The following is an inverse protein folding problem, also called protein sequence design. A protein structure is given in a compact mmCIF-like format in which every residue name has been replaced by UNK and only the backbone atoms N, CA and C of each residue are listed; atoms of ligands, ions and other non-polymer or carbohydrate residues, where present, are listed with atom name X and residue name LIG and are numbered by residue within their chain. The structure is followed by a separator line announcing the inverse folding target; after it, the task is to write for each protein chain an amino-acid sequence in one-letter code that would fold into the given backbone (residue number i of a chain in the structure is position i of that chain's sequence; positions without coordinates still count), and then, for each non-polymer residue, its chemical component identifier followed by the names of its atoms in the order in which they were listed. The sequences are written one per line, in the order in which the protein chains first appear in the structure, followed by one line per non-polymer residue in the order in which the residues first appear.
data_IF_945225124480
#
_entry.id   IF_945225124480
#
_cell.length_a   1.000
_cell.length_b   1.000
_cell.length_c   1.000
_cell.angle_alpha   90.00
_cell.angle_beta   90.00
_cell.angle_gamma   90.00
#
_symmetry.space_group_name_H-M   'P 1'
#
loop_
_entity.id
_entity.type
_entity.pdbx_description
1 polymer ?
#
# COMPACT_ATOMS: atom_id res chain seq x y z
N UNK A 1 -8.30 -0.35 13.55
CA UNK A 1 -8.94 0.03 12.30
C UNK A 1 -8.95 -1.09 11.23
N UNK A 2 -8.64 -1.57 10.72
CA UNK A 2 -9.08 -2.74 9.80
C UNK A 2 -10.67 -2.92 9.99
N UNK A 3 -10.60 -3.43 11.47
CA UNK A 3 -11.55 -4.25 12.18
C UNK A 3 -13.25 -3.50 11.98
N UNK A 4 -13.10 -2.18 12.12
CA UNK A 4 -13.95 -1.34 12.31
C UNK A 4 -14.31 -0.88 10.65
N UNK A 5 -13.52 -0.70 9.91
CA UNK A 5 -13.64 -0.07 8.30
C UNK A 5 -14.34 -1.26 7.49
N UNK A 6 -13.65 -2.55 7.63
CA UNK A 6 -14.20 -4.15 7.34
C UNK A 6 -15.83 -4.34 7.28
N UNK A 7 -16.39 -3.68 8.94
CA UNK A 7 -17.81 -3.68 9.02
C UNK A 7 -18.42 -2.60 7.72
N UNK A 8 -18.27 -1.35 7.57
CA UNK A 8 -19.05 -0.78 6.95
C UNK A 8 -19.75 -0.97 5.44
N UNK A 9 -19.35 -1.83 4.55
CA UNK A 9 -19.54 -2.58 3.71
C UNK A 9 -18.87 -4.03 3.75
N UNK A 10 -19.92 -4.81 3.50
CA UNK A 10 -20.03 -6.40 3.49
C UNK A 10 -19.71 -6.81 1.42
N UNK A 11 -20.03 -5.74 0.98
CA UNK A 11 -19.67 -5.92 -0.91
C UNK A 11 -18.43 -5.91 -1.06
N UNK A 12 -17.44 -5.35 -0.09
CA UNK A 12 -15.93 -4.98 -0.80
C UNK A 12 -15.26 -5.95 -0.10
N UNK A 13 -14.35 -6.59 -0.87
CA UNK A 13 -13.41 -8.06 -0.53
C UNK A 13 -12.40 -7.15 0.13
N UNK A 14 -12.00 -7.26 1.38
CA UNK A 14 -11.16 -6.40 2.25
C UNK A 14 -10.14 -7.37 2.20
N UNK A 15 -9.08 -6.87 1.63
CA UNK A 15 -7.44 -7.74 2.05
C UNK A 15 -6.79 -7.13 2.98
N UNK A 16 -6.91 -8.08 4.45
CA UNK A 16 -6.33 -7.60 5.22
C UNK A 16 -4.58 -7.00 5.75
N UNK A 17 -3.97 -8.22 4.68
CA UNK A 17 -2.54 -8.49 4.54
C UNK A 17 -2.04 -7.60 3.28
N UNK A 18 -2.62 -6.81 2.87
CA UNK A 18 -1.96 -6.14 1.59
C UNK A 18 -1.73 -4.44 2.06
N UNK A 19 -0.15 -4.40 1.84
CA UNK A 19 0.00 -2.83 1.82
C UNK A 19 -1.08 -1.76 0.89
N UNK A 20 -0.95 -2.57 -0.13
CA UNK A 20 -2.25 -1.55 -1.14
C UNK A 20 -2.69 -2.75 -1.68
N UNK A 21 -4.08 -2.64 -2.44
CA UNK A 21 -4.47 -3.02 -3.43
C UNK A 21 -4.92 -2.51 -4.65
N UNK A 22 -4.51 -2.50 -5.68
CA UNK A 22 -4.77 -2.58 -6.65
C UNK A 22 -5.99 -3.07 -7.66
N UNK A 23 -7.35 -2.36 -7.56
CA UNK A 23 -8.39 -2.76 -8.59
C UNK A 23 -9.05 -2.01 -9.90
N UNK A 24 -8.80 -2.62 -10.43
CA UNK A 24 -9.03 -1.91 -12.05
C UNK A 24 -8.52 -0.37 -12.01
N UNK A 25 -8.90 0.63 -11.74
CA UNK A 25 -8.34 2.29 -11.42
C UNK A 25 -7.96 2.67 -10.55
N UNK A 26 -8.49 1.68 -9.19
CA UNK A 26 -8.41 2.27 -7.86
C UNK A 26 -6.80 1.75 -7.48
N UNK A 27 -6.71 2.55 -6.57
CA UNK A 27 -5.34 1.83 -5.89
C UNK A 27 -5.94 2.07 -4.04
N UNK A 28 -6.06 1.23 -3.62
CA UNK A 28 -6.40 1.56 -2.26
C UNK A 28 -4.92 1.56 -1.36
N UNK A 29 -4.70 1.43 0.30
CA UNK A 29 -3.53 1.77 1.08
C UNK A 29 -4.03 1.27 2.26
N UNK A 30 -2.89 0.82 3.11
CA UNK A 30 -3.31 0.71 4.85
C UNK A 30 -3.35 1.82 5.45
N UNK A 31 -1.75 1.97 5.52
CA UNK A 31 -1.10 3.22 6.30
C UNK A 31 -0.08 4.12 5.33
N UNK A 32 0.39 4.80 6.23
CA UNK A 32 1.11 6.18 5.85
C UNK A 32 2.73 5.18 5.02
N UNK A 33 3.21 4.54 5.49
CA UNK A 33 3.96 4.02 4.86
C UNK A 33 4.01 3.02 3.36
N UNK A 34 2.73 2.38 3.69
CA UNK A 34 2.13 1.75 2.35
C UNK A 34 1.68 2.59 1.76
N UNK A 35 1.39 3.85 1.75
CA UNK A 35 0.88 4.92 0.53
C UNK A 35 1.80 5.06 0.38
N UNK A 36 3.19 5.63 0.93
CA UNK A 36 4.07 5.86 -0.12
C UNK A 36 4.44 5.08 -1.11
N UNK A 37 4.54 3.70 -0.57
CA UNK A 37 5.18 2.18 -1.36
C UNK A 37 3.54 2.55 -2.81
N UNK A 38 2.83 2.40 -2.42
CA UNK A 38 1.52 2.77 -3.09
C UNK A 38 1.76 3.84 -4.45
N UNK A 39 2.36 5.01 -3.86
CA UNK A 39 2.57 6.23 -4.80
C UNK A 39 3.63 6.06 -5.55
N UNK A 40 4.51 5.43 -4.81
CA UNK A 40 5.92 4.65 -5.78
C UNK A 40 5.72 3.34 -6.30
N UNK A 41 4.23 2.43 -6.47
CA UNK A 41 4.12 1.51 -6.98
C UNK A 41 3.44 1.60 -8.24
N UNK A 42 2.31 3.21 -8.49
CA UNK A 42 2.05 3.72 -9.13
C UNK A 42 2.91 4.23 -10.40
N UNK A 43 3.90 5.03 -9.64
CA UNK A 43 4.93 5.80 -10.31
C UNK A 43 5.59 4.89 -11.64
N UNK A 44 5.64 3.73 -11.10
CA UNK A 44 6.61 2.49 -11.55
C UNK A 44 5.81 1.97 -12.43
N UNK A 45 4.17 1.86 -12.52
CA UNK A 45 3.26 1.13 -13.65
C UNK A 45 3.25 2.20 -14.49
N UNK A 46 3.24 3.78 -14.46
CA UNK A 46 2.68 4.42 -15.47
C UNK A 46 4.16 5.08 -16.14
N UNK A 47 4.97 5.05 -15.24
CA UNK A 47 6.50 5.83 -15.88
C UNK A 47 7.84 5.08 -15.84
N UNK A 48 7.44 3.56 -15.18
CA UNK A 48 8.80 2.83 -15.49
C UNK A 48 9.51 2.55 -14.51
N UNK A 49 10.05 2.01 -13.28
CA UNK A 49 10.60 1.16 -11.99
C UNK A 49 11.87 2.44 -12.24
N UNK A 50 12.26 3.45 -13.47
CA UNK A 50 13.48 3.59 -13.36
C UNK A 50 13.10 5.03 -12.60
N UNK A 51 11.92 5.30 -13.33
CA UNK A 51 11.59 6.82 -12.51
C UNK A 51 11.38 6.65 -11.20
N UNK A 52 10.44 6.14 -10.59
CA UNK A 52 10.24 5.49 -9.25
C UNK A 52 11.53 5.59 -8.28
N UNK A 53 12.06 4.88 -8.94
CA UNK A 53 13.65 4.59 -8.27
C UNK A 53 14.34 5.86 -7.92
N UNK A 54 14.06 6.54 -9.20
CA UNK A 54 15.26 7.93 -9.42
C UNK A 54 14.14 8.92 -8.34
N UNK A 55 12.54 8.96 -8.21
CA UNK A 55 12.26 9.89 -6.84
C UNK A 55 12.07 9.36 -5.86
N UNK A 56 12.05 7.51 -5.11
CA UNK A 56 12.29 7.54 -4.04
C UNK A 56 14.07 7.91 -3.74
N UNK A 57 15.33 8.00 -4.38
CA UNK A 57 16.46 7.76 -4.13
C UNK A 57 16.51 10.09 -4.41
N UNK A 58 15.81 10.53 -4.78
CA UNK A 58 15.56 12.25 -4.72
C UNK A 58 14.74 12.87 -2.97
N UNK A 59 13.58 12.13 -2.58
CA UNK A 59 13.00 12.06 -1.30
C UNK A 59 13.95 10.89 -0.31
N UNK A 60 15.15 10.61 -0.54
CA UNK A 60 15.92 9.93 0.07
C UNK A 60 15.35 8.29 1.19
N UNK A 61 13.94 8.25 0.28
CA UNK A 61 12.87 7.05 0.66
C UNK A 61 13.76 5.44 0.48
N UNK A 62 13.63 4.83 1.83
CA UNK A 62 13.85 3.81 1.80
C UNK A 62 12.90 2.33 1.95
N UNK A 63 11.92 2.55 0.94
CA UNK A 63 10.42 1.72 1.32
C UNK A 63 10.26 0.43 0.75
N UNK A 64 9.78 -0.10 0.62
CA UNK A 64 9.41 -1.49 -1.08
C UNK A 64 8.40 -1.65 -1.47
N UNK A 65 7.76 -0.32 -2.13
CA UNK A 65 6.94 -0.14 -3.19
C UNK A 65 6.97 -1.61 -4.21
N UNK A 66 8.04 -2.44 -4.03
CA UNK A 66 8.20 -3.92 -5.53
C UNK A 66 6.64 -4.86 -4.33
N UNK A 67 6.75 -4.93 -3.12
CA UNK A 67 6.07 -5.81 -2.84
C UNK A 67 4.85 -5.27 -1.71
N UNK A 68 3.79 -5.46 -2.24
CA UNK A 68 2.45 -4.80 -1.70
C UNK A 68 1.70 -5.75 -1.28
N UNK A 69 2.13 -7.52 -0.89
CA UNK A 69 1.02 -8.11 -0.82
C UNK A 69 1.50 -8.42 1.27
N UNK A 70 2.51 -8.17 1.24
CA UNK A 70 2.94 -8.18 3.05
C UNK A 70 3.03 -6.77 3.82
N UNK A 71 1.97 -6.62 4.74
CA UNK A 71 2.21 -5.55 5.20
C UNK A 71 2.17 -6.16 6.63
N UNK A 72 4.20 -5.42 7.11
CA UNK A 72 4.16 -6.26 8.72
C UNK A 72 3.49 -5.55 10.05
N UNK A 73 2.73 -5.04 9.62
CA UNK A 73 1.56 -4.26 10.30
C UNK A 73 0.14 -4.91 10.94
N UNK A 74 0.35 -5.56 9.75
CA UNK A 74 -1.15 -6.81 10.00
C UNK A 74 -1.89 -7.14 11.64
N UNK A 75 -0.96 -8.07 12.04
CA UNK A 75 -0.74 -8.30 13.09
C UNK A 75 -1.04 -6.96 14.22
N UNK A 76 -0.22 -5.87 14.76
CA UNK A 76 0.10 -4.55 15.50
C UNK A 76 -1.03 -4.38 15.95
N UNK A 77 -2.18 -4.11 15.08
CA UNK A 77 -3.41 -3.45 15.18
C UNK A 77 -4.43 -4.01 16.27
N UNK A 78 -4.00 -5.42 16.32
CA UNK A 78 -5.17 -6.08 17.18
C UNK A 78 -4.59 -6.03 18.60
N UNK A 79 -3.53 -5.29 19.13
CA UNK A 79 -3.07 -4.77 20.75
C UNK A 79 -3.23 -4.10 21.22
N UNK A 80 -4.63 -3.84 21.28
CA UNK A 80 -4.65 -2.49 22.87
C UNK A 80 -6.42 -2.40 22.88
#
# INVERSE_FOLDING_TARGET
MYKYISQLDDRVTWVKRARWVEDGRLLTTSGVSAGMDGALYLIAKRFGDEAASAIASYIEYSGNWQDGDEDPFEVAIEAK
#
